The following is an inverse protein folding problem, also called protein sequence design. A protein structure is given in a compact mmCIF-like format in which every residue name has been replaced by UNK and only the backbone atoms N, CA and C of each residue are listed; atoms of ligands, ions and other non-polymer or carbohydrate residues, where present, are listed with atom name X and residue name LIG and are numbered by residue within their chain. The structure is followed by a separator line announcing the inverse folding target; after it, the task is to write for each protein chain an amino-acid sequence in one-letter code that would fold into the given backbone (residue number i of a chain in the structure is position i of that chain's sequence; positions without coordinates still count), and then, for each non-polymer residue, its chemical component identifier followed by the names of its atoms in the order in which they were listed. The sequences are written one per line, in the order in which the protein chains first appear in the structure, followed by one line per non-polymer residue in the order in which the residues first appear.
data_IF_679745004083
#
_entry.id   IF_679745004083
#
_cell.length_a   1.000
_cell.length_b   1.000
_cell.length_c   1.000
_cell.angle_alpha   90.00
_cell.angle_beta   90.00
_cell.angle_gamma   90.00
#
_symmetry.space_group_name_H-M   'P 1'
#
loop_
_entity.id
_entity.type
_entity.pdbx_description
1 polymer ?
#
# COMPACT_ATOMS: atom_id res chain seq x y z
N UNK A 1 23.01 -25.95 -11.61
CA UNK A 1 23.55 -25.04 -10.70
C UNK A 1 22.75 -24.34 -9.34
N UNK A 2 23.74 -24.75 -8.18
CA UNK A 2 22.95 -23.68 -7.53
C UNK A 2 23.36 -22.27 -7.49
N UNK A 3 21.88 -21.66 -7.23
CA UNK A 3 22.01 -19.97 -7.28
C UNK A 3 22.63 -19.40 -5.72
N UNK A 4 23.67 -18.51 -6.19
CA UNK A 4 24.02 -18.07 -4.84
C UNK A 4 22.22 -17.44 -3.88
N UNK A 5 23.06 -17.55 -2.98
CA UNK A 5 22.38 -17.75 -1.67
C UNK A 5 21.93 -16.36 -1.14
N UNK A 6 21.27 -15.65 -1.74
CA UNK A 6 20.96 -13.92 -0.81
C UNK A 6 21.23 -13.87 0.64
N UNK A 7 21.54 -13.14 1.39
CA UNK A 7 21.45 -12.59 2.71
C UNK A 7 19.71 -12.82 2.98
N UNK A 8 19.06 -12.31 2.08
CA UNK A 8 17.10 -12.54 2.35
C UNK A 8 16.84 -13.75 2.30
N UNK A 9 17.73 -14.64 1.93
CA UNK A 9 16.92 -15.99 1.86
C UNK A 9 17.36 -17.26 3.16
N UNK A 10 18.21 -16.19 4.09
CA UNK A 10 18.09 -16.90 5.64
C UNK A 10 16.76 -16.31 6.22
N UNK A 11 16.41 -14.97 5.70
CA UNK A 11 15.43 -14.09 6.87
C UNK A 11 13.79 -14.83 5.98
N UNK A 12 13.56 -16.46 6.65
CA UNK A 12 12.58 -17.13 5.67
C UNK A 12 11.39 -16.23 5.88
N UNK A 13 10.95 -14.62 6.01
CA UNK A 13 10.00 -13.83 6.06
C UNK A 13 8.99 -13.90 4.84
N UNK A 14 7.97 -14.46 4.86
CA UNK A 14 7.17 -14.00 3.56
C UNK A 14 6.25 -12.94 3.62
N UNK A 15 6.02 -12.00 4.95
CA UNK A 15 5.60 -10.65 5.18
C UNK A 15 5.64 -9.55 4.40
N UNK A 16 7.28 -9.89 3.50
CA UNK A 16 7.26 -8.72 3.11
C UNK A 16 6.67 -8.51 1.23
N UNK A 17 5.93 -9.52 1.01
CA UNK A 17 4.83 -9.77 0.26
C UNK A 17 3.44 -8.63 0.29
N UNK A 18 3.02 -8.37 1.30
CA UNK A 18 1.89 -7.47 1.83
C UNK A 18 2.63 -6.28 1.80
N UNK A 19 3.55 -6.25 2.05
CA UNK A 19 4.65 -4.96 1.90
C UNK A 19 4.76 -4.20 0.99
N UNK A 20 5.20 -5.21 -0.31
CA UNK A 20 5.19 -4.85 -1.63
C UNK A 20 3.96 -4.87 -2.13
N UNK A 21 2.92 -5.69 -1.96
CA UNK A 21 1.49 -5.29 -2.39
C UNK A 21 1.29 -3.81 -2.58
N UNK A 22 1.24 -2.88 -1.26
CA UNK A 22 0.96 -1.65 -1.43
C UNK A 22 1.38 -0.64 -2.63
N UNK A 23 2.88 -0.49 -2.99
CA UNK A 23 3.14 0.04 -4.09
C UNK A 23 2.05 -0.62 -5.37
N UNK A 24 2.41 -1.87 -5.23
CA UNK A 24 2.01 -2.60 -6.92
C UNK A 24 0.46 -2.29 -6.98
N UNK A 25 -0.63 -2.16 -5.84
CA UNK A 25 -2.18 -2.43 -5.86
C UNK A 25 -2.20 -0.36 -6.02
N UNK A 26 -1.48 0.44 -5.40
CA UNK A 26 -1.54 1.38 -5.69
C UNK A 26 -1.34 1.74 -7.85
N UNK A 27 -0.13 1.43 -7.81
CA UNK A 27 0.13 1.70 -9.50
C UNK A 27 -0.72 1.14 -10.12
N UNK A 28 -1.44 -0.07 -9.87
CA UNK A 28 -2.23 -0.52 -10.39
C UNK A 28 -3.93 0.13 -10.39
N UNK A 29 -3.93 0.41 -9.18
CA UNK A 29 -5.52 1.54 -9.03
C UNK A 29 -5.52 2.93 -10.15
N UNK A 30 -4.09 3.02 -9.83
CA UNK A 30 -3.66 4.67 -10.59
C UNK A 30 -3.77 4.26 -12.30
N UNK A 31 -3.41 3.18 -12.67
CA UNK A 31 -3.81 3.02 -13.97
C UNK A 31 -5.32 2.57 -14.07
N UNK A 32 -5.92 1.84 -13.48
CA UNK A 32 -7.57 2.05 -13.66
C UNK A 32 -8.59 3.02 -12.98
N UNK A 33 -7.53 4.04 -12.89
CA UNK A 33 -8.28 5.51 -12.51
C UNK A 33 -8.31 6.36 -13.82
N UNK A 34 -6.86 5.88 -14.17
CA UNK A 34 -6.62 6.89 -15.81
C UNK A 34 -7.15 6.16 -16.77
N UNK A 35 -7.19 4.67 -16.92
CA UNK A 35 -8.25 3.96 -18.00
C UNK A 35 -9.68 4.60 -18.06
N UNK A 36 -10.46 4.26 -16.62
CA UNK A 36 -11.78 4.78 -16.63
C UNK A 36 -11.87 6.28 -17.13
N UNK A 37 -11.85 7.26 -16.76
CA UNK A 37 -11.27 8.30 -16.72
C UNK A 37 -11.66 9.27 -18.21
N UNK A 38 -10.83 8.40 -19.29
CA UNK A 38 -10.66 8.54 -20.44
C UNK A 38 -11.59 7.44 -20.74
N UNK A 39 -12.11 6.88 -20.72
CA UNK A 39 -13.58 5.90 -21.10
C UNK A 39 -14.69 7.19 -21.09
N UNK A 40 -14.58 7.59 -19.71
CA UNK A 40 -15.92 9.03 -19.76
C UNK A 40 -15.91 10.13 -20.26
N UNK A 41 -14.55 10.22 -20.10
CA UNK A 41 -14.41 11.69 -21.11
C UNK A 41 -14.54 11.45 -22.73
N UNK A 42 -14.85 10.35 -22.81
CA UNK A 42 -15.31 9.75 -24.59
C UNK A 42 -16.80 9.28 -24.63
N UNK A 43 -16.84 9.07 -23.79
CA UNK A 43 -18.80 8.95 -23.64
C UNK A 43 -19.42 9.59 -22.09
N UNK A 44 -19.57 11.00 -22.35
CA UNK A 44 -19.93 11.85 -21.08
C UNK A 44 -21.45 10.89 -20.21
N UNK A 45 -22.25 10.87 -21.53
CA UNK A 45 -23.32 10.02 -20.97
C UNK A 45 -23.75 8.77 -19.83
N UNK A 46 -22.39 8.16 -19.95
CA UNK A 46 -22.63 6.73 -19.94
C UNK A 46 -22.97 6.82 -18.22
N UNK A 47 -22.60 7.25 -17.46
CA UNK A 47 -22.67 7.41 -15.93
C UNK A 47 -23.96 8.11 -15.63
N UNK A 48 -24.22 8.41 -14.45
CA UNK A 48 -25.38 9.55 -13.90
C UNK A 48 -24.49 10.34 -13.78
N UNK A 49 -24.56 11.77 -14.41
CA UNK A 49 -23.19 12.94 -13.73
C UNK A 49 -23.66 13.47 -12.24
N UNK A 50 -23.44 12.67 -11.22
CA UNK A 50 -22.99 13.27 -9.68
C UNK A 50 -22.14 13.89 -9.89
N UNK A 51 -20.92 14.03 -10.50
CA UNK A 51 -19.42 14.58 -10.29
C UNK A 51 -19.27 15.57 -12.04
N UNK A 52 -18.45 16.87 -11.85
CA UNK A 52 -18.04 17.75 -12.81
C UNK A 52 -16.94 17.14 -13.48
N UNK A 53 -16.33 16.37 -12.52
CA UNK A 53 -14.91 15.93 -12.98
C UNK A 53 -15.05 14.46 -13.14
N UNK A 54 -14.51 13.79 -14.75
CA UNK A 54 -14.28 12.50 -14.58
C UNK A 54 -13.36 11.88 -14.13
N UNK A 55 -12.28 12.13 -13.72
CA UNK A 55 -11.14 12.05 -12.62
C UNK A 55 -11.38 11.50 -11.19
N UNK A 56 -12.33 12.53 -10.66
CA UNK A 56 -13.10 11.94 -9.93
C UNK A 56 -14.04 11.20 -9.70
N UNK A 57 -15.05 10.77 -10.93
CA UNK A 57 -16.08 10.22 -11.02
C UNK A 57 -15.18 8.94 -11.35
N UNK A 58 -14.02 8.64 -12.03
CA UNK A 58 -13.61 7.16 -12.34
C UNK A 58 -13.11 6.77 -10.92
N UNK A 59 -12.20 7.75 -9.40
CA UNK A 59 -11.56 7.34 -8.25
C UNK A 59 -12.68 6.39 -7.79
N UNK A 60 -13.82 7.44 -7.88
CA UNK A 60 -15.33 6.55 -6.95
C UNK A 60 -15.46 5.57 -7.06
N UNK A 61 -15.67 5.35 -8.58
CA UNK A 61 -16.00 4.21 -9.21
C UNK A 61 -15.25 2.71 -9.13
N UNK A 62 -13.72 3.49 -9.62
CA UNK A 62 -12.76 1.96 -9.58
C UNK A 62 -12.61 1.90 -7.87
N UNK A 63 -13.12 2.61 -6.77
CA UNK A 63 -13.08 2.28 -5.20
C UNK A 63 -14.23 1.16 -4.73
N UNK A 64 -15.49 1.12 -5.70
CA UNK A 64 -16.25 -0.36 -5.75
C UNK A 64 -15.56 -1.30 -5.60
N UNK A 65 -14.10 -1.67 -6.81
CA UNK A 65 -14.12 -2.79 -7.04
C UNK A 65 -12.79 -2.81 -5.94
N UNK A 66 -12.00 -1.79 -6.12
CA UNK A 66 -10.24 -2.02 -4.74
C UNK A 66 -10.18 -1.56 -3.47
N UNK A 67 -11.61 -1.03 -3.39
CA UNK A 67 -11.83 -0.41 -1.62
C UNK A 67 -11.78 -1.75 -0.46
N UNK A 68 -12.49 -2.71 -0.75
CA UNK A 68 -12.01 -3.99 0.43
C UNK A 68 -10.60 -4.30 0.08
N UNK A 69 -9.96 -4.40 -0.66
CA UNK A 69 -8.75 -4.59 -1.25
C UNK A 69 -7.41 -3.43 -0.51
N UNK A 70 -7.55 -2.24 -0.36
CA UNK A 70 -7.33 -1.22 0.12
C UNK A 70 -7.27 -1.11 1.48
N UNK A 71 -8.57 -1.26 2.31
CA UNK A 71 -8.80 -1.50 3.54
C UNK A 71 -8.06 -2.57 4.28
N UNK A 72 -8.02 -3.84 3.67
CA UNK A 72 -7.13 -4.88 4.10
C UNK A 72 -5.67 -4.72 4.22
N UNK A 73 -5.61 -4.10 2.86
CA UNK A 73 -3.74 -3.46 2.86
C UNK A 73 -3.61 -2.48 3.98
N UNK A 74 -4.48 -1.59 4.27
CA UNK A 74 -4.29 -0.66 5.25
C UNK A 74 -4.03 -1.15 6.83
N UNK A 75 -5.06 -2.13 7.08
CA UNK A 75 -5.00 -2.99 8.31
C UNK A 75 -3.71 -3.77 8.51
N UNK A 76 -3.51 -4.77 7.10
CA UNK A 76 -2.50 -5.64 7.56
C UNK A 76 -1.21 -5.31 7.16
N UNK A 77 -0.90 -3.67 6.61
CA UNK A 77 0.41 -2.94 6.21
C UNK A 77 1.59 -3.12 7.77
N UNK A 78 0.96 -2.28 8.66
CA UNK A 78 1.64 -2.07 10.37
C UNK A 78 2.21 -3.39 10.74
N UNK A 79 1.30 -4.05 10.62
CA UNK A 79 1.65 -6.24 10.83
C UNK A 79 2.35 -6.65 9.91
N UNK A 80 2.36 -6.30 9.26
CA UNK A 80 3.35 -7.31 8.31
C UNK A 80 4.89 -6.45 8.00
N UNK A 81 4.66 -5.11 8.38
CA UNK A 81 6.13 -4.51 8.70
C UNK A 81 6.62 -5.04 10.24
N UNK A 82 6.06 -5.15 10.99
CA UNK A 82 6.49 -5.67 12.16
C UNK A 82 7.01 -6.99 12.39
N UNK A 83 6.24 -7.81 11.46
CA UNK A 83 6.43 -9.58 11.37
C UNK A 83 7.94 -9.29 10.42
N UNK A 84 7.91 -9.11 9.55
CA UNK A 84 9.16 -8.67 8.88
C UNK A 84 10.41 -8.20 9.47
N UNK A 85 10.36 -7.29 9.85
CA UNK A 85 11.26 -6.49 11.16
C UNK A 85 11.66 -7.92 12.03
N UNK A 86 10.36 -8.16 12.73
CA UNK A 86 11.43 -9.24 14.11
C UNK A 86 11.57 -10.60 13.16
N UNK A 87 11.42 -10.97 11.86
CA UNK A 87 11.89 -12.10 11.46
C UNK A 87 13.55 -11.58 10.98
N UNK A 88 13.69 -10.29 10.78
CA UNK A 88 15.30 -10.12 10.35
C UNK A 88 15.55 -9.93 11.32
N UNK A 89 15.16 -9.33 12.72
CA UNK A 89 16.14 -9.74 13.70
C UNK A 89 16.32 -10.77 14.27
N UNK A 90 15.41 -11.88 14.16
CA UNK A 90 16.08 -13.16 14.14
C UNK A 90 17.46 -14.25 13.34
N UNK A 91 17.22 -13.59 12.49
CA UNK A 91 18.16 -13.94 11.24
C UNK A 91 19.65 -13.53 11.38
N UNK A 92 19.89 -12.30 12.14
CA UNK A 92 21.03 -11.93 12.45
C UNK A 92 21.76 -11.44 11.50
N UNK A 93 21.25 -10.95 10.41
CA UNK A 93 21.99 -10.31 9.21
C UNK A 93 22.59 -9.38 9.04
N UNK A 94 23.11 -8.86 10.57
CA UNK A 94 23.72 -7.34 10.85
C UNK A 94 22.66 -6.05 11.13
N UNK A 95 21.75 -6.01 10.03
CA UNK A 95 20.66 -4.58 9.60
C UNK A 95 19.68 -5.40 10.73
N UNK A 96 19.54 -4.19 11.73
CA UNK A 96 18.28 -4.22 12.61
C UNK A 96 17.40 -3.32 12.69
N UNK A 97 16.74 -3.09 11.73
CA UNK A 97 15.60 -1.89 12.08
C UNK A 97 14.61 -1.77 13.25
N UNK A 98 14.38 -1.00 13.54
CA UNK A 98 13.83 -0.79 14.97
C UNK A 98 12.48 -0.63 14.76
N UNK A 99 11.76 -2.42 14.75
CA UNK A 99 10.66 -2.80 14.71
C UNK A 99 9.75 -2.42 15.19
N UNK A 100 9.37 -1.99 16.37
CA UNK A 100 8.82 -1.30 16.84
C UNK A 100 8.39 0.33 16.30
N UNK A 101 9.88 1.22 15.90
CA UNK A 101 9.36 2.49 14.99
C UNK A 101 8.90 2.18 14.07
N UNK A 102 9.46 0.85 13.21
CA UNK A 102 8.45 0.84 11.38
C UNK A 102 7.07 0.69 11.78
N UNK A 103 7.11 -0.48 12.38
CA UNK A 103 5.46 -0.44 12.93
C UNK A 103 4.56 0.75 13.08
N UNK A 104 5.12 1.63 13.78
CA UNK A 104 4.31 2.97 14.44
C UNK A 104 4.18 3.59 13.02
N UNK A 105 5.68 3.84 11.97
CA UNK A 105 5.16 4.37 10.89
C UNK A 105 4.53 3.64 10.53
N UNK A 106 4.27 2.66 10.08
CA UNK A 106 3.26 1.88 9.37
C UNK A 106 1.78 2.09 9.37
N UNK A 107 1.62 2.28 10.94
CA UNK A 107 0.40 2.70 11.30
C UNK A 107 -0.05 4.16 10.74
N UNK A 108 0.40 4.84 10.27
CA UNK A 108 0.24 6.48 9.69
C UNK A 108 -0.42 6.51 9.16
N UNK A 109 -0.75 5.43 7.98
CA UNK A 109 -1.63 5.11 7.15
C UNK A 109 -3.17 4.78 7.61
N UNK A 110 -3.05 3.75 8.83
CA UNK A 110 -4.02 3.56 9.24
C UNK A 110 -5.07 4.64 10.16
N UNK A 111 -3.96 5.74 10.64
CA UNK A 111 -4.61 6.73 11.65
C UNK A 111 -4.95 7.54 10.71
N UNK A 112 -4.72 7.96 9.32
CA UNK A 112 -5.10 8.76 8.53
C UNK A 112 -6.18 8.47 8.23
N UNK A 113 -6.56 6.95 8.00
CA UNK A 113 -8.34 6.66 7.30
C UNK A 113 -8.97 6.65 8.38
N UNK A 114 -8.66 6.59 9.23
CA UNK A 114 -9.88 7.06 10.67
C UNK A 114 -9.69 8.67 10.77
N UNK A 115 -8.79 9.54 10.78
CA UNK A 115 -8.89 11.03 11.18
C UNK A 115 -9.65 11.63 9.68
N UNK A 116 -9.78 11.35 8.28
CA UNK A 116 -9.86 11.40 7.54
C UNK A 116 -11.27 10.82 7.29
N UNK A 117 -11.98 9.66 7.79
CA UNK A 117 -13.02 8.93 8.47
C UNK A 117 -13.78 10.29 9.38
N UNK A 118 -13.32 10.61 10.45
CA UNK A 118 -14.09 11.01 11.74
C UNK A 118 -14.30 12.11 10.96
N UNK A 119 -13.00 13.15 10.42
CA UNK A 119 -13.36 14.42 9.62
C UNK A 119 -14.73 14.33 8.64
N UNK A 120 -14.44 13.80 7.67
CA UNK A 120 -15.19 13.73 6.34
C UNK A 120 -16.56 12.89 6.28
N UNK A 121 -17.11 11.82 7.54
CA UNK A 121 -18.04 11.18 7.30
C UNK A 121 -17.71 9.83 5.78
N UNK A 122 -16.98 10.04 4.96
CA UNK A 122 -16.84 9.51 3.57
C UNK A 122 -16.18 8.80 3.79
N UNK A 123 -16.45 7.34 4.19
CA UNK A 123 -15.65 6.09 3.82
C UNK A 123 -14.54 6.15 2.49
N UNK A 124 -14.96 6.78 1.26
CA UNK A 124 -14.04 6.80 0.36
C UNK A 124 -12.77 7.92 0.36
N UNK A 125 -13.09 8.80 0.70
CA UNK A 125 -11.89 9.37 0.92
C UNK A 125 -10.76 9.38 2.21
N UNK A 126 -11.60 8.53 3.25
CA UNK A 126 -10.54 7.79 4.52
C UNK A 126 -10.41 6.75 4.19
N UNK A 127 -10.33 5.84 2.89
CA UNK A 127 -9.90 4.37 2.16
C UNK A 127 -8.80 5.23 1.46
N UNK A 128 -8.60 6.11 0.70
CA UNK A 128 -8.13 7.07 -0.17
C UNK A 128 -6.78 7.13 0.82
N UNK A 129 -7.15 7.86 1.50
CA UNK A 129 -6.15 8.85 2.08
C UNK A 129 -4.87 7.75 2.84
N UNK A 130 -5.60 6.88 3.61
CA UNK A 130 -4.81 5.95 4.11
C UNK A 130 -4.27 5.31 3.26
N UNK A 131 -4.64 4.71 2.15
CA UNK A 131 -3.98 4.15 1.66
C UNK A 131 -2.97 4.90 0.87
N UNK A 132 -3.10 5.77 -0.09
CA UNK A 132 -1.98 6.86 -0.52
C UNK A 132 -1.04 7.10 0.62
N UNK A 133 -1.30 7.26 1.81
CA UNK A 133 0.00 7.71 2.98
C UNK A 133 0.73 6.31 2.95
N UNK A 134 -0.06 5.35 2.91
CA UNK A 134 1.11 4.19 3.52
C UNK A 134 1.79 3.97 2.38
N UNK A 135 1.69 4.45 1.13
CA UNK A 135 2.54 3.69 -0.09
C UNK A 135 4.50 4.75 0.03
N UNK A 136 4.48 5.90 0.50
CA UNK A 136 5.82 5.97 0.40
C UNK A 136 6.63 5.84 1.80
N UNK A 137 5.92 5.11 2.47
CA UNK A 137 6.90 4.21 3.83
C UNK A 137 6.79 2.63 3.35
N UNK A 138 5.74 2.45 2.24
CA UNK A 138 6.35 0.96 1.47
C UNK A 138 7.24 0.85 0.76
N UNK A 139 7.55 2.43 0.16
CA UNK A 139 8.47 2.03 -0.80
C UNK A 139 9.68 2.55 -0.25
N UNK A 140 9.69 3.15 1.01
CA UNK A 140 11.00 3.55 1.76
C UNK A 140 11.77 1.58 2.18
N UNK A 141 10.83 1.00 3.20
CA UNK A 141 10.96 0.08 4.04
C UNK A 141 11.57 -1.13 2.91
N UNK A 142 10.82 -1.26 1.72
CA UNK A 142 11.62 -1.88 0.55
C UNK A 142 12.65 -1.83 0.15
N UNK A 143 12.84 -1.00 -0.34
CA UNK A 143 14.21 0.06 -0.76
C UNK A 143 15.25 -0.59 0.30
N UNK A 144 14.87 0.15 1.59
CA UNK A 144 15.75 -0.34 2.20
C UNK A 144 16.37 -1.83 2.72
N UNK A 145 15.09 -2.58 2.74
CA UNK A 145 15.13 -3.91 2.70
C UNK A 145 15.96 -4.56 1.83
N UNK A 146 16.05 -4.24 0.45
CA UNK A 146 16.73 -4.48 -0.90
C UNK A 146 18.40 -4.13 -1.00
N UNK A 147 18.66 -2.77 -0.40
CA UNK A 147 19.63 -2.54 0.09
C UNK A 147 20.84 -3.22 1.36
N UNK A 148 19.91 -3.54 2.05
CA UNK A 148 20.83 -4.24 3.20
C UNK A 148 20.85 -6.50 2.66
N UNK A 149 20.05 -6.54 2.11
CA UNK A 149 19.61 -8.27 2.38
C UNK A 149 19.55 -8.44 0.67
N UNK A 150 19.82 -7.64 -0.47
CA UNK A 150 19.07 -8.25 -1.45
C UNK A 150 17.94 -8.80 -2.39
N UNK A 151 17.14 -8.69 -1.28
CA UNK A 151 16.23 -8.57 -1.68
C UNK A 151 15.31 -7.89 -1.86
N UNK A 152 14.14 -7.29 -2.23
CA UNK A 152 13.00 -6.33 -1.82
C UNK A 152 11.94 -7.01 -0.75
#
# INVERSE_FOLDING_TARGET
MQRPKLSGDRVQSRWWYWIAAVPVVFVFWVVTVAWVAFAISLEPNILPSTYDSPIVHAALVSLVAVGIPFAVLIAVFPFAVFQDTQAIHRAEQGWKPPSGNYALTGLLGLAAAVVVWLLTSDISSAVIAGFVLSVPFALYYLRERHDNLGVP
#
